data_IF_430220337282
#
_entry.id   IF_430220337282
#
_cell.length_a   1.000
_cell.length_b   1.000
_cell.length_c   1.000
_cell.angle_alpha   90.00
_cell.angle_beta   90.00
_cell.angle_gamma   90.00
#
_symmetry.space_group_name_H-M   'P 1'
#
loop_
_entity.id
_entity.type
_entity.pdbx_description
1 polymer ?
#
# COMPACT_ATOMS: atom_id res chain seq x y z
N UNK A 1 46.82 35.05 24.59
CA UNK A 1 47.75 34.04 23.65
C UNK A 1 47.17 33.20 24.02
N UNK A 2 45.76 32.09 23.53
CA UNK A 2 45.97 30.72 22.88
C UNK A 2 44.88 30.65 22.93
N UNK A 3 44.51 30.86 20.97
CA UNK A 3 43.77 30.87 20.37
C UNK A 3 42.98 28.84 20.80
N UNK A 4 41.61 28.97 20.80
CA UNK A 4 40.73 27.75 20.76
C UNK A 4 40.09 27.74 19.47
N UNK A 5 40.64 26.99 18.25
CA UNK A 5 39.97 26.57 17.27
C UNK A 5 39.08 25.39 17.60
N UNK A 6 37.74 25.89 17.41
CA UNK A 6 36.63 24.96 17.36
C UNK A 6 35.94 24.28 16.03
N UNK A 7 36.64 23.52 15.52
CA UNK A 7 36.39 22.77 14.15
C UNK A 7 35.46 22.19 13.98
N UNK A 8 34.58 22.93 13.04
CA UNK A 8 32.99 23.05 12.90
C UNK A 8 32.87 22.17 12.42
N UNK A 9 33.04 20.52 12.11
CA UNK A 9 32.82 19.19 11.37
C UNK A 9 31.20 19.51 11.18
N UNK A 10 31.04 19.62 9.34
CA UNK A 10 29.97 20.49 8.56
C UNK A 10 29.96 18.39 8.45
N UNK A 11 28.78 17.57 8.71
CA UNK A 11 28.53 16.29 8.07
C UNK A 11 27.57 16.75 7.12
N UNK A 12 28.10 16.91 6.09
CA UNK A 12 27.28 17.11 4.47
C UNK A 12 26.49 15.64 4.48
N UNK A 13 25.43 15.24 5.30
CA UNK A 13 24.91 14.34 5.33
C UNK A 13 24.53 14.01 3.25
N UNK A 14 25.18 13.08 2.66
CA UNK A 14 25.04 13.09 1.39
C UNK A 14 23.34 12.12 0.95
N UNK A 15 22.57 12.66 0.74
CA UNK A 15 21.37 12.15 0.28
C UNK A 15 21.67 11.30 -0.73
N UNK A 16 22.20 10.58 -0.95
CA UNK A 16 21.67 9.79 -1.72
C UNK A 16 20.12 9.34 -2.47
N UNK A 17 19.90 10.19 -3.70
CA UNK A 17 19.27 9.80 -4.67
C UNK A 17 19.18 8.17 -5.08
N UNK A 18 18.85 7.58 -4.43
CA UNK A 18 18.64 6.14 -4.90
C UNK A 18 17.54 6.71 -6.00
N UNK A 19 18.09 6.31 -7.35
CA UNK A 19 16.84 6.12 -8.20
C UNK A 19 15.80 5.41 -7.69
N UNK A 20 14.47 5.74 -7.57
CA UNK A 20 13.36 5.28 -7.32
C UNK A 20 13.36 3.95 -8.34
N UNK A 21 13.12 2.78 -8.01
CA UNK A 21 13.33 1.52 -8.49
C UNK A 21 11.69 1.48 -9.07
N UNK A 22 11.91 1.78 -10.66
CA UNK A 22 10.88 1.55 -10.72
C UNK A 22 10.03 0.25 -11.09
N UNK A 23 9.58 0.09 -9.86
CA UNK A 23 8.84 -1.38 -10.01
C UNK A 23 7.54 -1.05 -10.36
N UNK A 24 7.87 -2.49 -11.22
CA UNK A 24 6.58 -2.59 -12.27
C UNK A 24 5.20 -3.45 -11.67
N UNK A 25 4.19 -2.42 -11.19
CA UNK A 25 3.37 -2.71 -10.65
C UNK A 25 1.69 -3.50 -11.48
N UNK A 26 2.24 -4.20 -12.60
CA UNK A 26 1.33 -4.24 -14.15
C UNK A 26 0.96 -5.64 -13.11
N UNK A 27 -0.55 -5.82 -13.29
CA UNK A 27 -0.86 -6.98 -12.70
C UNK A 27 -0.98 -8.10 -13.56
N UNK A 28 -1.55 -9.42 -13.39
CA UNK A 28 -1.16 -10.52 -14.19
C UNK A 28 -2.56 -10.15 -14.94
N UNK A 29 -3.71 -9.71 -14.32
CA UNK A 29 -4.91 -9.34 -15.38
C UNK A 29 -4.40 -8.57 -16.30
N UNK A 30 -3.54 -7.77 -16.13
CA UNK A 30 -3.24 -6.13 -17.10
C UNK A 30 -2.03 -7.08 -18.25
N UNK A 31 -1.17 -7.86 -17.75
CA UNK A 31 -0.27 -8.83 -18.53
C UNK A 31 -0.97 -9.90 -19.43
N UNK A 32 -1.99 -10.32 -18.90
CA UNK A 32 -3.04 -11.62 -20.01
C UNK A 32 -3.75 -10.91 -21.17
N UNK A 33 -4.23 -9.90 -20.98
CA UNK A 33 -5.05 -8.87 -21.29
C UNK A 33 -6.39 -9.43 -20.92
N UNK A 34 -6.47 -9.65 -19.49
CA UNK A 34 -8.09 -10.36 -18.80
C UNK A 34 -8.47 -11.46 -19.04
N UNK A 35 -7.15 -12.72 -19.35
CA UNK A 35 -7.93 -14.03 -19.17
C UNK A 35 -7.09 -14.41 -18.16
N UNK A 36 -6.69 -13.66 -17.37
CA UNK A 36 -5.90 -14.79 -16.30
C UNK A 36 -6.18 -13.86 -15.19
N UNK A 37 -5.95 -14.45 -13.95
CA UNK A 37 -6.17 -13.61 -12.62
C UNK A 37 -4.50 -14.16 -11.74
N UNK A 38 -4.47 -13.13 -10.66
CA UNK A 38 -3.50 -13.60 -9.64
C UNK A 38 -3.82 -14.80 -8.33
N UNK A 39 -2.89 -15.22 -8.24
CA UNK A 39 -3.06 -16.65 -6.65
C UNK A 39 -2.72 -15.71 -5.77
N UNK A 40 -3.13 -16.56 -4.79
CA UNK A 40 -3.11 -15.62 -3.18
C UNK A 40 -1.88 -15.36 -3.19
N UNK A 41 -0.91 -15.86 -3.09
CA UNK A 41 0.69 -15.41 -2.74
C UNK A 41 0.86 -14.19 -3.83
N UNK A 42 0.62 -14.08 -5.10
CA UNK A 42 0.60 -12.97 -5.83
C UNK A 42 -0.03 -11.92 -5.43
N UNK A 43 -0.80 -11.88 -5.11
CA UNK A 43 -2.35 -10.58 -4.49
C UNK A 43 -1.46 -9.77 -3.56
N UNK A 44 -0.78 -11.07 -2.48
CA UNK A 44 -0.19 -10.33 -1.03
C UNK A 44 1.37 -9.51 -1.16
N UNK A 45 2.14 -10.71 -2.43
CA UNK A 45 3.27 -9.95 -2.72
C UNK A 45 3.24 -8.95 -3.67
N UNK A 46 1.85 -8.52 -4.40
CA UNK A 46 1.58 -7.28 -5.06
C UNK A 46 1.34 -6.10 -4.00
N UNK A 47 0.41 -6.28 -2.80
CA UNK A 47 0.18 -5.50 -1.61
C UNK A 47 1.60 -4.68 -0.70
N UNK A 48 2.42 -6.11 -0.37
CA UNK A 48 3.13 -5.62 0.57
C UNK A 48 4.01 -5.19 -0.45
N UNK A 49 5.02 -5.29 -1.96
CA UNK A 49 5.79 -4.39 -2.80
C UNK A 49 5.12 -2.60 -2.81
N UNK A 50 3.74 -2.38 -2.65
CA UNK A 50 2.95 -1.35 -2.71
C UNK A 50 3.11 -1.06 -1.19
N UNK A 51 3.51 -1.63 -0.26
CA UNK A 51 3.23 -0.78 1.34
C UNK A 51 4.64 -0.69 1.49
N UNK A 52 5.95 -1.07 0.53
CA UNK A 52 7.31 -1.08 0.96
C UNK A 52 7.73 0.11 0.19
N UNK A 53 6.80 0.64 -1.10
CA UNK A 53 7.27 1.32 -1.58
C UNK A 53 6.42 2.62 -2.04
N UNK A 54 4.42 2.72 -1.63
CA UNK A 54 3.76 3.91 -0.24
C UNK A 54 3.58 4.04 0.60
N UNK A 55 4.49 5.11 0.97
CA UNK A 55 3.79 4.91 3.12
C UNK A 55 2.54 5.48 3.17
N UNK A 56 1.63 5.63 1.87
CA UNK A 56 0.27 5.68 2.02
C UNK A 56 -0.25 4.33 2.45
N UNK A 57 0.37 3.22 2.32
CA UNK A 57 -0.59 2.26 2.27
C UNK A 57 0.40 1.25 3.58
N UNK A 58 -0.42 0.98 3.85
CA UNK A 58 -0.12 -0.24 5.12
C UNK A 58 -0.68 -1.75 4.75
N UNK A 59 -0.41 -2.47 5.09
CA UNK A 59 -0.30 -4.16 4.84
C UNK A 59 -0.14 -4.59 6.51
N UNK A 60 -1.36 -5.32 6.84
CA UNK A 60 -1.54 -6.05 8.42
C UNK A 60 -2.23 -7.30 8.15
N UNK A 61 -1.77 -8.46 8.92
CA UNK A 61 -3.04 -9.47 8.88
C UNK A 61 -3.17 -9.26 10.34
N UNK A 62 -4.52 -9.78 10.22
CA UNK A 62 -5.46 -9.30 10.67
C UNK A 62 -5.95 -10.36 11.70
N UNK A 63 -5.92 -11.54 11.03
CA UNK A 63 -6.43 -13.22 11.45
C UNK A 63 -6.11 -14.06 10.35
N UNK A 64 -6.60 -15.28 10.76
CA UNK A 64 -6.16 -16.52 9.91
C UNK A 64 -7.62 -17.30 9.14
N UNK A 65 -7.67 -17.67 8.18
CA UNK A 65 -8.28 -18.40 7.12
C UNK A 65 -8.87 -19.68 7.60
N UNK A 66 -9.58 -20.13 6.81
CA UNK A 66 -9.94 -21.81 7.04
C UNK A 66 -8.91 -22.72 6.82
N UNK A 67 -8.06 -22.09 5.98
CA UNK A 67 -7.28 -22.74 5.03
C UNK A 67 -5.76 -22.63 5.70
N UNK A 68 -5.65 -21.83 7.01
CA UNK A 68 -4.50 -21.23 8.01
C UNK A 68 -3.26 -20.37 7.31
N UNK A 69 -4.05 -19.41 6.71
CA UNK A 69 -3.48 -18.58 5.66
C UNK A 69 -3.86 -17.27 6.32
N UNK A 70 -2.82 -16.35 6.23
CA UNK A 70 -3.01 -14.82 7.10
C UNK A 70 -3.96 -14.31 5.98
N UNK A 71 -5.37 -13.88 7.34
CA UNK A 71 -6.07 -12.35 6.51
C UNK A 71 -5.33 -11.11 6.41
N UNK A 72 -5.27 -10.78 5.31
CA UNK A 72 -4.91 -9.03 5.09
C UNK A 72 -5.70 -8.12 5.26
N UNK A 73 -5.28 -7.21 5.83
CA UNK A 73 -6.07 -6.01 5.81
C UNK A 73 -4.80 -4.91 5.15
N UNK A 74 -5.62 -4.36 4.30
CA UNK A 74 -4.75 -2.99 3.10
C UNK A 74 -5.44 -1.60 3.24
N UNK A 75 -4.78 -0.49 3.85
CA UNK A 75 -5.51 0.45 4.24
C UNK A 75 -4.52 1.98 3.55
N UNK A 76 -5.06 2.35 2.73
CA UNK A 76 -5.05 3.08 1.52
C UNK A 76 -5.13 4.65 2.67
N UNK A 77 -4.25 5.19 2.72
CA UNK A 77 -4.79 6.65 3.09
C UNK A 77 -3.48 7.47 2.99
N UNK A 78 -3.99 9.08 2.81
CA UNK A 78 -3.06 9.76 1.97
C UNK A 78 -1.98 10.80 3.63
N UNK A 79 -2.64 10.52 4.37
CA UNK A 79 -2.28 11.43 5.61
C UNK A 79 -1.61 10.28 6.75
N UNK A 80 -1.05 9.45 6.51
CA UNK A 80 -0.53 8.22 7.34
C UNK A 80 -0.79 8.08 8.34
N UNK A 81 -1.97 7.93 8.95
CA UNK A 81 -2.16 7.86 9.93
C UNK A 81 -3.14 6.13 9.48
N UNK A 82 -3.27 4.97 10.34
CA UNK A 82 -3.54 3.75 10.50
C UNK A 82 -4.05 3.64 11.57
N UNK A 83 -4.33 4.13 12.60
CA UNK A 83 -5.06 3.29 13.65
C UNK A 83 -6.41 4.57 13.23
N UNK A 84 -7.38 3.38 13.49
CA UNK A 84 -9.01 3.15 12.54
C UNK A 84 -9.64 4.35 13.88
N UNK A 85 -9.41 4.10 15.04
CA UNK A 85 -10.02 5.22 16.18
C UNK A 85 -9.61 6.83 15.75
N UNK A 86 -8.56 7.03 15.78
CA UNK A 86 -8.17 8.46 15.45
C UNK A 86 -8.40 8.73 13.89
N UNK A 87 -8.78 8.02 12.92
CA UNK A 87 -9.24 8.01 11.65
C UNK A 87 -10.64 8.68 11.75
N UNK A 88 -11.01 8.36 12.86
CA UNK A 88 -12.74 8.17 12.78
C UNK A 88 -12.37 9.69 13.56
N UNK A 89 -12.26 9.95 14.90
CA UNK A 89 -12.30 11.23 15.48
C UNK A 89 -11.87 12.37 14.55
N UNK A 90 -10.85 12.27 13.91
CA UNK A 90 -10.77 12.92 12.44
C UNK A 90 -11.50 13.31 11.27
N UNK A 91 -12.93 12.79 11.37
CA UNK A 91 -13.94 12.68 10.31
C UNK A 91 -14.03 12.39 9.27
N UNK A 92 -12.68 11.89 8.97
CA UNK A 92 -12.86 10.95 8.20
C UNK A 92 -13.93 9.57 8.11
N UNK A 93 -13.76 9.62 6.11
CA UNK A 93 -14.88 8.31 6.09
C UNK A 93 -14.28 6.71 6.03
N UNK A 94 -14.28 6.24 6.32
CA UNK A 94 -13.40 4.37 6.21
C UNK A 94 -14.64 3.54 5.30
N UNK A 95 -14.25 3.35 4.53
CA UNK A 95 -14.50 2.63 3.32
C UNK A 95 -14.04 1.20 3.11
N UNK A 96 -14.81 -0.05 3.85
CA UNK A 96 -14.10 -0.97 3.93
C UNK A 96 -14.75 -1.93 2.11
N UNK A 97 -13.96 -2.32 1.17
CA UNK A 97 -13.76 -3.32 -0.10
C UNK A 97 -13.59 -5.14 0.53
N UNK A 98 -14.43 -5.29 0.37
CA UNK A 98 -14.11 -6.93 1.05
C UNK A 98 -14.32 -7.94 -0.16
N UNK A 99 -12.79 -8.19 -0.82
CA UNK A 99 -13.10 -9.09 -1.93
C UNK A 99 -13.02 -10.81 -1.69
N UNK A 100 -12.70 -11.58 -3.16
CA UNK A 100 -12.74 -12.83 -3.10
C UNK A 100 -13.66 -13.85 -1.76
N UNK A 101 -15.15 -13.45 -1.40
CA UNK A 101 -15.66 -14.50 -0.57
C UNK A 101 -16.42 -15.37 -1.31
N UNK A 102 -16.48 -15.71 -2.46
CA UNK A 102 -16.46 -16.99 -3.31
C UNK A 102 -15.59 -17.16 -3.79
N UNK A 103 -14.80 -18.15 -3.48
CA UNK A 103 -13.80 -18.76 -4.93
C UNK A 103 -14.18 -18.72 -6.42
N UNK A 104 -13.69 -18.05 -6.86
CA UNK A 104 -13.50 -17.84 -8.79
C UNK A 104 -14.21 -16.10 -9.17
N UNK A 105 -14.40 -15.42 -7.95
CA UNK A 105 -14.85 -14.11 -7.88
C UNK A 105 -13.61 -12.97 -8.02
N UNK A 106 -13.15 -12.80 -9.19
CA UNK A 106 -11.35 -12.86 -8.70
C UNK A 106 -11.53 -10.66 -9.47
N UNK A 107 -12.79 -10.48 -10.13
CA UNK A 107 -13.10 -9.36 -10.49
C UNK A 107 -12.64 -8.20 -9.64
N UNK A 108 -13.27 -8.28 -8.32
CA UNK A 108 -12.94 -7.48 -7.31
C UNK A 108 -11.52 -7.32 -6.58
N UNK A 109 -10.64 -7.90 -6.61
CA UNK A 109 -9.52 -8.58 -6.36
C UNK A 109 -8.71 -7.97 -7.43
N UNK A 110 -8.57 -8.54 -9.03
CA UNK A 110 -8.32 -7.76 -9.55
C UNK A 110 -8.42 -5.65 -9.83
N UNK A 111 -9.76 -5.51 -9.88
CA UNK A 111 -10.12 -4.43 -9.73
C UNK A 111 -9.63 -3.33 -8.48
N UNK A 112 -9.48 -3.71 -7.40
CA UNK A 112 -8.78 -3.15 -6.18
C UNK A 112 -7.47 -2.89 -6.05
N UNK A 113 -6.75 -3.88 -6.97
CA UNK A 113 -4.96 -4.23 -7.14
C UNK A 113 -4.75 -2.88 -7.93
N UNK A 114 -5.82 -2.91 -9.04
CA UNK A 114 -5.36 -1.36 -9.77
C UNK A 114 -5.79 -0.22 -9.53
N UNK A 115 -6.79 0.01 -8.63
CA UNK A 115 -7.27 0.98 -7.59
C UNK A 115 -6.54 1.33 -6.80
N UNK A 116 -5.77 0.44 -6.29
CA UNK A 116 -5.29 1.12 -4.87
C UNK A 116 -3.35 1.32 -5.66
N UNK A 117 -3.02 0.99 -6.79
CA UNK A 117 -1.99 1.24 -7.41
C UNK A 117 -2.71 2.78 -7.75
N UNK A 118 -3.52 3.07 -9.18
CA UNK A 118 -3.56 3.43 -9.73
C UNK A 118 -3.66 5.32 -8.78
N UNK A 119 -4.22 5.15 -7.57
CA UNK A 119 -4.34 5.97 -6.39
C UNK A 119 -2.85 7.13 -5.83
N UNK A 120 -1.93 5.29 -5.55
CA UNK A 120 -0.71 5.96 -5.32
C UNK A 120 -0.08 6.61 -6.19
N UNK A 121 0.10 5.86 -7.37
CA UNK A 121 0.85 6.58 -8.83
C UNK A 121 0.39 7.78 -9.55
N UNK A 122 -0.99 8.55 -8.50
CA UNK A 122 -1.38 9.31 -9.15
C UNK A 122 -2.14 9.67 -10.27
N UNK A 123 -2.42 8.83 -11.10
CA UNK A 123 -3.32 8.19 -12.32
C UNK A 123 -4.72 8.18 -11.67
N UNK A 124 -5.00 8.23 -10.79
CA UNK A 124 -6.68 8.34 -9.93
C UNK A 124 -5.93 9.29 -9.11
N UNK A 125 -7.06 10.39 -8.55
CA UNK A 125 -6.86 11.41 -7.56
C UNK A 125 -6.78 10.92 -6.34
N UNK A 126 -6.43 11.18 -5.26
CA UNK A 126 -6.51 10.72 -3.83
C UNK A 126 -7.46 10.98 -3.09
N UNK A 127 -8.76 10.29 -2.43
CA UNK A 127 -9.57 10.35 -1.64
C UNK A 127 -9.40 11.09 -0.10
N UNK A 128 -9.47 12.92 -0.11
CA UNK A 128 -8.66 13.04 0.97
C UNK A 128 -9.52 13.18 2.45
N UNK A 129 -10.92 12.59 2.35
CA UNK A 129 -12.14 12.44 2.93
C UNK A 129 -12.48 11.08 3.77
N UNK A 130 -11.43 9.95 2.91
CA UNK A 130 -11.81 8.86 2.73
C UNK A 130 -10.55 7.85 3.10
N UNK A 131 -10.66 7.32 4.16
CA UNK A 131 -9.83 6.01 4.25
C UNK A 131 -9.97 4.63 3.32
N UNK A 132 -9.48 4.05 2.26
CA UNK A 132 -9.95 2.86 2.02
C UNK A 132 -9.30 2.10 2.96
N UNK A 133 -10.06 0.33 3.03
CA UNK A 133 -9.71 -0.18 3.47
C UNK A 133 -9.80 -1.65 2.75
N UNK A 134 -8.94 -2.88 2.39
CA UNK A 134 -9.26 -4.11 1.62
C UNK A 134 -8.63 -4.78 2.23
N UNK A 135 -9.70 -5.95 2.47
CA UNK A 135 -9.84 -7.28 2.62
C UNK A 135 -9.68 -7.82 1.29
N UNK A 136 -8.18 -7.98 0.56
CA UNK A 136 -7.77 -8.75 -0.81
C UNK A 136 -8.24 -9.45 -1.29
N UNK A 137 -8.31 -10.86 -0.51
CA UNK A 137 -8.68 -12.46 -1.03
C UNK A 137 -8.96 -13.09 0.24
#
# INVERSE_FOLDING_TARGET
>A
MKKLIACLLILSSCASNEPANDINFTTIFETSNGTETATYEEVISFYTKLAETYSEISIQAIGETDSGKPIHLVTLNPTLEFDFDNIRKNNKRILLINNGIHPGESDGIDASMLLFRDIVQGKIEKPLNTVLATIPV
#
